data_IF_490530026865
#
_entry.id   IF_490530026865
#
_cell.length_a   1.000
_cell.length_b   1.000
_cell.length_c   1.000
_cell.angle_alpha   90.00
_cell.angle_beta   90.00
_cell.angle_gamma   90.00
#
_symmetry.space_group_name_H-M   'P 1'
#
loop_
_entity.id
_entity.type
_entity.pdbx_description
1 polymer ?
#
# COMPACT_ATOMS: atom_id res chain seq x y z
N UNK A 1 -14.82 52.35 -5.70
CA UNK A 1 -13.91 51.48 -6.33
C UNK A 1 -14.57 50.15 -4.97
N UNK A 2 -13.89 48.99 -6.14
CA UNK A 2 -15.23 47.73 -6.10
C UNK A 2 -15.03 46.65 -5.14
N UNK A 3 -16.11 46.23 -4.35
CA UNK A 3 -16.17 45.48 -3.29
C UNK A 3 -15.98 44.26 -4.12
N UNK A 4 -16.19 44.12 -5.48
CA UNK A 4 -15.79 42.48 -6.03
C UNK A 4 -14.89 42.36 -6.09
N UNK A 5 -13.42 42.79 -6.31
CA UNK A 5 -12.25 42.43 -6.35
C UNK A 5 -11.39 41.82 -5.02
N UNK A 6 -12.30 42.05 -4.12
CA UNK A 6 -12.03 41.47 -2.74
C UNK A 6 -12.45 40.06 -2.71
N UNK A 7 -13.24 39.69 -3.63
CA UNK A 7 -13.52 38.62 -3.52
C UNK A 7 -12.53 37.23 -4.86
N UNK A 8 -12.17 37.98 -5.49
CA UNK A 8 -11.55 37.21 -6.59
C UNK A 8 -9.82 37.04 -5.73
N UNK A 9 -9.57 37.59 -4.99
CA UNK A 9 -8.58 36.80 -4.45
C UNK A 9 -8.71 36.11 -3.03
N UNK A 10 -9.95 35.72 -2.50
CA UNK A 10 -9.83 34.38 -2.00
C UNK A 10 -10.57 33.48 -2.46
N UNK A 11 -10.95 33.36 -3.66
CA UNK A 11 -10.80 32.15 -4.46
C UNK A 11 -9.43 31.62 -4.99
N UNK A 12 -8.63 32.38 -5.25
CA UNK A 12 -7.06 31.63 -5.46
C UNK A 12 -6.38 31.62 -4.41
N UNK A 13 -6.65 31.57 -3.28
CA UNK A 13 -6.13 30.47 -2.02
C UNK A 13 -6.73 28.88 -1.97
N UNK A 14 -8.00 29.03 -2.11
CA UNK A 14 -8.95 27.71 -1.98
C UNK A 14 -8.09 26.37 -3.15
N UNK A 15 -7.03 26.96 -4.15
CA UNK A 15 -7.18 25.64 -4.96
C UNK A 15 -5.60 24.95 -4.72
N UNK A 16 -5.06 25.33 -3.49
CA UNK A 16 -3.53 24.65 -2.88
C UNK A 16 -4.41 23.89 -1.88
N UNK A 17 -5.23 23.25 -2.22
CA UNK A 17 -5.65 21.67 -1.40
C UNK A 17 -4.13 20.75 -2.26
N UNK A 18 -3.08 20.74 -1.82
CA UNK A 18 -1.82 19.98 -1.76
C UNK A 18 -2.22 18.67 -2.70
N UNK A 19 -2.11 18.50 -3.37
CA UNK A 19 -1.68 17.06 -3.72
C UNK A 19 -0.89 16.39 -2.65
N UNK A 20 -1.20 16.22 -1.73
CA UNK A 20 -0.29 15.51 -0.54
C UNK A 20 -0.17 14.43 -1.37
N UNK A 21 0.89 14.04 -2.55
CA UNK A 21 1.15 12.77 -3.06
C UNK A 21 1.58 11.79 -1.80
N UNK A 22 0.88 11.12 -1.73
CA UNK A 22 1.07 10.38 -0.01
C UNK A 22 2.11 9.42 -0.93
N UNK A 23 3.57 9.75 -0.41
CA UNK A 23 4.75 9.23 -1.02
C UNK A 23 5.07 7.68 -0.39
N UNK A 24 4.89 6.55 -1.61
CA UNK A 24 4.77 5.35 -1.08
C UNK A 24 6.19 5.12 -0.86
N UNK A 25 6.15 4.68 0.84
CA UNK A 25 7.28 4.52 1.69
C UNK A 25 7.93 3.05 1.45
N UNK A 26 9.03 3.31 0.20
CA UNK A 26 9.90 2.12 0.87
C UNK A 26 10.74 2.00 1.96
N UNK A 27 10.34 1.06 2.53
CA UNK A 27 10.88 1.18 3.92
C UNK A 27 12.34 0.58 3.48
N UNK A 28 13.66 1.01 3.95
CA UNK A 28 14.86 0.66 3.75
C UNK A 28 14.64 -0.56 4.72
N UNK A 29 15.80 -1.82 4.40
CA UNK A 29 15.50 -2.71 5.35
C UNK A 29 17.10 -2.28 6.22
N UNK A 30 17.02 -1.06 6.86
CA UNK A 30 17.68 -0.82 8.08
C UNK A 30 16.80 -2.05 9.36
N UNK A 31 17.78 -2.93 9.41
CA UNK A 31 17.22 -3.90 10.62
C UNK A 31 17.63 -3.20 11.93
N UNK A 32 18.37 -2.16 12.02
CA UNK A 32 18.37 -1.20 13.44
C UNK A 32 17.18 -0.58 13.92
N UNK A 33 16.90 -1.03 14.96
CA UNK A 33 15.55 -1.09 15.64
C UNK A 33 15.71 0.71 16.13
N UNK A 34 15.09 1.90 15.67
CA UNK A 34 13.65 1.58 16.14
C UNK A 34 12.67 1.65 14.86
N UNK A 35 12.66 1.30 13.36
CA UNK A 35 11.89 1.19 12.46
C UNK A 35 11.18 -0.15 12.33
N UNK A 36 9.92 -0.45 12.92
CA UNK A 36 9.72 -1.75 12.91
C UNK A 36 9.96 -2.71 11.30
N UNK A 37 10.50 -3.16 11.22
CA UNK A 37 10.73 -4.17 10.56
C UNK A 37 10.71 -5.30 10.15
N UNK A 38 9.43 -6.54 9.23
CA UNK A 38 9.17 -8.10 9.71
C UNK A 38 9.62 -8.46 8.98
N UNK A 39 10.68 -9.30 9.91
CA UNK A 39 11.64 -10.64 9.47
C UNK A 39 10.58 -11.50 8.60
N UNK A 40 10.98 -11.81 7.30
CA UNK A 40 10.32 -13.03 6.42
C UNK A 40 11.13 -14.29 7.12
N UNK A 41 10.07 -15.55 7.70
CA UNK A 41 10.70 -16.87 7.92
C UNK A 41 9.83 -18.04 7.01
N UNK A 42 10.04 -18.68 6.09
CA UNK A 42 9.25 -19.36 5.83
C UNK A 42 8.42 -18.72 4.74
N UNK A 43 8.29 -17.58 4.28
CA UNK A 43 7.29 -17.19 3.34
C UNK A 43 6.44 -16.43 4.02
N UNK A 44 6.29 -16.23 5.12
CA UNK A 44 5.60 -15.08 6.12
C UNK A 44 6.35 -14.50 6.85
N UNK A 45 5.72 -13.07 7.40
CA UNK A 45 6.30 -11.64 7.96
C UNK A 45 5.91 -12.67 9.65
N UNK A 46 7.11 -12.37 9.94
CA UNK A 46 6.93 -13.22 11.33
C UNK A 46 6.65 -11.78 12.24
N UNK A 47 5.96 -11.71 13.09
CA UNK A 47 4.69 -10.83 13.81
C UNK A 47 5.98 -10.93 15.41
N UNK A 48 6.07 -9.68 15.16
CA UNK A 48 6.71 -9.82 17.04
C UNK A 48 5.15 -9.52 17.83
N UNK A 49 4.08 -9.50 17.38
CA UNK A 49 3.31 -9.31 18.52
C UNK A 49 2.07 -10.17 18.09
N UNK A 50 1.38 -10.99 18.83
CA UNK A 50 0.42 -12.20 18.67
C UNK A 50 -0.97 -10.93 17.90
N UNK A 51 -1.24 -11.47 16.80
CA UNK A 51 -2.54 -11.34 15.95
C UNK A 51 -2.47 -11.54 14.44
N UNK A 52 -1.37 -11.30 13.59
CA UNK A 52 -1.85 -11.84 12.62
C UNK A 52 -2.26 -10.60 11.44
N UNK A 53 -1.84 -9.46 12.26
CA UNK A 53 -2.07 -7.98 11.70
C UNK A 53 -1.23 -7.63 10.58
N UNK A 54 0.12 -8.26 10.64
CA UNK A 54 1.27 -7.64 9.10
C UNK A 54 0.57 -8.55 8.17
N UNK A 55 0.11 -9.78 8.55
CA UNK A 55 -0.14 -10.89 7.25
C UNK A 55 -1.65 -10.09 6.23
N UNK A 56 -2.66 -9.89 7.33
CA UNK A 56 -3.99 -9.49 7.05
C UNK A 56 -3.59 -8.09 6.60
N UNK A 57 -2.27 -7.24 6.63
CA UNK A 57 -2.09 -5.96 5.90
C UNK A 57 -1.76 -6.50 4.92
N UNK A 58 -0.54 -7.44 4.41
CA UNK A 58 -0.34 -7.66 3.57
C UNK A 58 -1.57 -8.17 2.04
N UNK A 59 -2.18 -9.23 2.43
CA UNK A 59 -3.53 -9.77 2.10
C UNK A 59 -4.34 -8.34 1.25
N UNK A 60 -4.38 -7.57 2.12
CA UNK A 60 -5.15 -5.79 2.02
C UNK A 60 -4.19 -5.25 0.49
N UNK A 61 -3.34 -5.34 1.03
CA UNK A 61 -2.30 -5.09 0.23
C UNK A 61 -2.15 -5.65 -1.69
N UNK A 62 -2.05 -6.66 -1.43
CA UNK A 62 -2.13 -7.55 -2.47
C UNK A 62 -3.55 -7.75 -3.69
N UNK A 63 -4.41 -7.44 -2.66
CA UNK A 63 -5.49 -7.29 -3.21
C UNK A 63 -6.27 -5.84 -3.76
N UNK A 64 -6.17 -4.36 -3.11
CA UNK A 64 -6.29 -3.51 -3.45
C UNK A 64 -4.98 -3.07 -4.62
N UNK A 65 -3.79 -3.50 -4.89
CA UNK A 65 -3.10 -3.41 -5.85
C UNK A 65 -3.53 -4.21 -6.87
N UNK A 66 -4.15 -5.43 -6.83
CA UNK A 66 -4.47 -5.95 -8.36
C UNK A 66 -5.77 -5.49 -8.59
N UNK A 67 -6.75 -4.79 -8.06
CA UNK A 67 -7.89 -4.09 -8.30
C UNK A 67 -7.33 -2.88 -8.73
N UNK A 68 -6.75 -2.38 -8.51
CA UNK A 68 -5.94 -0.71 -8.70
C UNK A 68 -5.70 -1.41 -10.53
N UNK A 69 -4.60 -2.54 -10.45
CA UNK A 69 -3.89 -2.66 -11.86
C UNK A 69 -4.96 -2.95 -12.96
N UNK A 70 -5.70 -3.18 -12.30
CA UNK A 70 -7.00 -3.88 -13.65
C UNK A 70 -7.67 -2.21 -13.71
N UNK A 71 -7.72 -1.82 -13.11
CA UNK A 71 -8.67 -0.52 -13.19
C UNK A 71 -7.58 0.45 -14.22
N UNK A 72 -6.74 0.60 -13.99
CA UNK A 72 -5.33 1.10 -15.14
C UNK A 72 -5.15 0.50 -16.02
N UNK A 73 -5.65 -0.57 -16.13
CA UNK A 73 -5.12 -1.34 -17.86
C UNK A 73 -4.22 -2.14 -17.58
N UNK A 74 -3.25 -1.94 -16.66
CA UNK A 74 -1.70 -2.55 -16.59
C UNK A 74 -2.36 -4.29 -16.26
N UNK A 75 -3.50 -4.64 -16.16
CA UNK A 75 -3.53 -6.56 -16.13
C UNK A 75 -4.96 -6.41 -16.25
N UNK A 76 -5.22 -7.56 -17.52
CA UNK A 76 -6.62 -7.76 -17.90
C UNK A 76 -7.47 -8.00 -16.46
N UNK A 77 -9.16 -7.79 -16.66
CA UNK A 77 -9.64 -8.19 -15.51
C UNK A 77 -9.72 -9.59 -15.16
N UNK A 78 -9.49 -10.69 -16.22
CA UNK A 78 -9.72 -11.80 -15.94
C UNK A 78 -7.94 -12.54 -15.00
N UNK A 79 -7.07 -11.38 -14.68
CA UNK A 79 -5.79 -11.79 -14.25
C UNK A 79 -6.35 -12.38 -12.77
N UNK A 80 -5.74 -13.64 -12.28
CA UNK A 80 -6.20 -13.64 -10.53
C UNK A 80 -4.55 -13.74 -10.19
N UNK A 81 -3.71 -13.21 -8.79
CA UNK A 81 -2.57 -13.16 -8.76
C UNK A 81 -2.70 -15.10 -8.26
N UNK A 82 -1.58 -15.87 -8.91
CA UNK A 82 -1.08 -17.21 -8.11
C UNK A 82 -0.11 -17.47 -7.67
N UNK A 83 0.70 -16.50 -7.55
CA UNK A 83 1.97 -16.42 -6.62
C UNK A 83 2.41 -15.12 -5.48
N UNK A 84 3.12 -15.51 -4.68
CA UNK A 84 3.25 -13.87 -4.25
C UNK A 84 4.35 -14.02 -3.27
N UNK A 85 5.38 -13.55 -3.55
CA UNK A 85 6.89 -13.10 -2.57
C UNK A 85 7.24 -12.25 -2.04
N UNK A 86 6.90 -11.99 -0.64
CA UNK A 86 7.12 -11.05 0.04
C UNK A 86 8.27 -10.70 0.28
N UNK A 87 8.81 -9.68 -0.10
CA UNK A 87 10.33 -9.29 -0.44
C UNK A 87 10.71 -8.41 1.12
N UNK A 88 10.13 -7.74 1.69
CA UNK A 88 9.82 -6.70 2.99
C UNK A 88 8.74 -6.59 3.28
N UNK A 89 8.53 -5.72 5.08
CA UNK A 89 7.48 -5.60 5.44
C UNK A 89 7.67 -4.83 6.78
N UNK A 90 7.34 -3.47 6.42
CA UNK A 90 7.64 -2.53 7.64
C UNK A 90 6.22 -1.94 8.46
N UNK A 91 6.15 -1.34 9.54
CA UNK A 91 5.31 -0.66 10.75
C UNK A 91 5.58 0.77 10.79
N UNK A 92 4.76 1.80 10.72
CA UNK A 92 4.97 2.83 10.94
C UNK A 92 3.65 3.35 12.32
N UNK A 93 3.55 3.39 13.67
CA UNK A 93 3.00 3.32 14.76
C UNK A 93 2.15 4.82 14.19
N UNK A 94 1.39 5.41 14.29
CA UNK A 94 0.34 6.71 14.05
C UNK A 94 0.65 7.75 15.29
N UNK A 95 0.83 6.92 16.76
CA UNK A 95 0.96 7.27 18.24
C UNK A 95 2.86 6.92 18.23
N UNK A 96 3.36 8.00 18.60
CA UNK A 96 5.08 7.66 19.09
C UNK A 96 4.87 7.48 20.48
N UNK A 97 5.74 6.43 20.65
CA UNK A 97 6.03 5.75 21.83
C UNK A 97 5.31 4.95 22.25
N UNK A 98 3.89 4.47 21.36
CA UNK A 98 3.41 3.43 21.56
C UNK A 98 4.01 2.17 20.59
N UNK A 99 5.04 2.37 20.16
CA UNK A 99 5.88 1.34 19.11
C UNK A 99 5.67 0.03 19.80
N UNK A 100 4.67 -1.28 19.60
CA UNK A 100 3.61 -1.99 19.92
C UNK A 100 2.45 -2.77 20.00
N UNK A 101 1.48 -0.98 19.96
CA UNK A 101 -0.09 -1.60 19.54
C UNK A 101 0.39 -1.66 17.96
N UNK A 102 0.90 -2.77 17.30
CA UNK A 102 0.30 -3.41 16.05
C UNK A 102 -1.01 -3.61 15.39
N UNK A 103 -1.49 -2.16 15.37
CA UNK A 103 -3.04 -2.02 15.12
C UNK A 103 -3.72 -1.07 14.62
N UNK A 104 -2.72 -0.07 14.84
CA UNK A 104 -3.09 1.09 13.93
C UNK A 104 -1.61 2.21 13.60
N UNK A 105 -1.55 2.09 12.53
CA UNK A 105 -0.55 2.71 12.48
C UNK A 105 -0.78 2.28 10.21
N UNK A 106 0.47 2.71 9.64
CA UNK A 106 0.84 2.82 8.39
C UNK A 106 1.98 0.94 8.22
N UNK A 107 1.61 0.56 7.14
CA UNK A 107 2.22 -0.71 6.91
C UNK A 107 2.82 -0.41 5.19
N UNK A 108 3.93 -0.86 5.05
CA UNK A 108 5.08 -1.08 3.97
C UNK A 108 5.06 -2.18 3.05
N UNK A 109 5.05 -2.45 2.40
CA UNK A 109 5.04 -3.79 1.78
C UNK A 109 5.95 -3.48 0.24
N UNK A 110 7.49 -4.35 0.42
CA UNK A 110 7.76 -4.19 -1.14
C UNK A 110 7.54 -6.20 -1.46
N UNK A 111 6.86 -6.33 -2.01
CA UNK A 111 6.31 -7.85 -3.04
C UNK A 111 6.41 -7.83 -4.55
N UNK A 112 6.19 -9.45 -5.01
CA UNK A 112 6.77 -9.81 -6.07
C UNK A 112 5.27 -10.94 -5.95
N UNK A 113 4.39 -10.51 -7.34
CA UNK A 113 3.06 -11.10 -7.72
C UNK A 113 3.27 -11.18 -8.90
N UNK A 114 3.25 -12.97 -9.01
CA UNK A 114 2.13 -13.25 -10.84
C UNK A 114 0.98 -13.54 -10.49
N UNK A 115 0.34 -12.92 -11.66
CA UNK A 115 -0.73 -12.48 -12.14
C UNK A 115 -1.16 -14.02 -13.11
N UNK A 116 -1.42 -14.82 -13.17
CA UNK A 116 -1.94 -15.99 -14.09
C UNK A 116 -3.36 -14.96 -14.66
N UNK A 117 -3.68 -14.80 -16.00
CA UNK A 117 -4.30 -14.20 -17.14
C UNK A 117 -4.59 -14.90 -18.27
N UNK A 118 -5.65 -14.47 -19.02
CA UNK A 118 -6.45 -15.20 -19.73
C UNK A 118 -6.54 -14.75 -21.31
N UNK A 119 -5.98 -14.82 -22.69
CA UNK A 119 -6.06 -14.47 -23.66
C UNK A 119 -7.20 -14.49 -24.37
N UNK A 120 -7.36 -13.79 -25.10
CA UNK A 120 -8.69 -13.97 -25.87
C UNK A 120 -9.62 -15.05 -26.37
N UNK A 121 -8.49 -16.47 -26.79
CA UNK A 121 -8.42 -17.50 -27.01
C UNK A 121 -8.68 -18.50 -25.46
N UNK A 122 -8.95 -18.02 -24.42
CA UNK A 122 -8.56 -19.13 -23.04
C UNK A 122 -7.17 -19.43 -22.92
N UNK A 123 -6.09 -19.41 -23.64
CA UNK A 123 -4.95 -19.91 -23.13
C UNK A 123 -4.45 -18.92 -22.17
N UNK A 124 -3.66 -19.72 -21.18
CA UNK A 124 -3.40 -18.84 -20.00
C UNK A 124 -1.94 -18.34 -20.09
N UNK A 125 -1.80 -17.35 -19.83
CA UNK A 125 -0.43 -16.33 -19.57
C UNK A 125 0.12 -15.96 -18.28
N UNK A 126 0.97 -16.12 -17.95
CA UNK A 126 1.62 -15.09 -16.51
C UNK A 126 2.13 -13.68 -16.91
N UNK A 127 1.85 -13.16 -16.12
CA UNK A 127 2.53 -11.48 -15.81
C UNK A 127 2.78 -11.24 -14.36
N UNK A 128 4.32 -10.80 -14.14
CA UNK A 128 4.70 -10.99 -13.16
C UNK A 128 5.33 -9.48 -12.93
N UNK A 129 5.17 -8.66 -11.26
CA UNK A 129 4.80 -7.26 -11.49
C UNK A 129 6.00 -7.57 -9.75
N UNK A 130 6.67 -6.12 -9.48
CA UNK A 130 6.73 -6.05 -8.41
C UNK A 130 6.43 -4.84 -8.01
N UNK A 131 5.41 -4.92 -6.48
CA UNK A 131 4.62 -3.46 -6.27
C UNK A 131 5.34 -3.08 -4.67
N UNK A 132 5.22 -1.90 -4.67
CA UNK A 132 5.68 -1.42 -3.46
C UNK A 132 4.19 -0.73 -3.08
N UNK A 133 3.78 -1.18 -1.85
CA UNK A 133 2.11 -1.05 -1.32
C UNK A 133 2.41 -0.08 -0.07
N UNK A 134 1.47 0.52 0.24
CA UNK A 134 0.87 1.00 1.88
C UNK A 134 0.11 0.75 2.03
N UNK A 135 -0.23 0.73 3.83
CA UNK A 135 -1.22 -0.09 3.77
C UNK A 135 -1.70 0.40 5.10
N UNK A 136 -2.82 1.46 5.53
CA UNK A 136 -3.13 2.14 6.42
C UNK A 136 -4.32 1.30 7.52
N UNK A 137 -4.03 1.26 8.81
CA UNK A 137 -5.67 0.98 9.73
C UNK A 137 -5.77 1.80 10.22
N UNK A 138 -7.07 2.13 9.94
CA UNK A 138 -8.23 3.05 10.82
C UNK A 138 -8.54 2.66 12.09
N UNK A 139 -9.05 3.35 12.59
CA UNK A 139 -9.38 3.64 14.11
C UNK A 139 -10.32 2.71 14.79
N UNK A 140 -11.06 1.90 13.64
CA UNK A 140 -12.07 0.75 14.12
C UNK A 140 -11.71 -0.43 14.08
N UNK A 141 -10.02 -0.45 13.42
CA UNK A 141 -9.09 -2.11 12.71
C UNK A 141 -9.28 -2.27 12.17
N UNK A 142 -10.21 -1.46 10.48
CA UNK A 142 -10.60 -1.88 9.08
C UNK A 142 -8.82 -1.37 8.83
N UNK A 143 -8.92 -1.80 7.31
CA UNK A 143 -7.79 -1.78 6.68
C UNK A 143 -8.08 -0.66 5.31
N UNK A 144 -7.41 0.54 5.03
CA UNK A 144 -7.12 1.17 4.14
C UNK A 144 -6.07 1.66 3.42
N UNK A 145 -5.79 1.77 2.10
CA UNK A 145 -4.47 1.71 1.35
C UNK A 145 -5.04 2.65 -0.08
N UNK A 146 -3.72 3.78 0.26
CA UNK A 146 -3.84 4.53 -0.40
C UNK A 146 -3.10 4.24 -1.95
N UNK A 147 -3.52 4.38 -2.65
CA UNK A 147 -3.75 4.12 -4.48
C UNK A 147 -2.45 4.76 -4.93
N UNK A 148 -0.78 4.57 -4.13
CA UNK A 148 0.36 5.15 -4.52
C UNK A 148 0.70 3.73 -5.23
N UNK A 149 0.77 2.66 -4.63
CA UNK A 149 1.46 1.56 -5.11
C UNK A 149 2.44 1.73 -6.44
N UNK A 150 3.97 1.72 -6.24
CA UNK A 150 4.48 2.00 -7.01
C UNK A 150 4.74 0.28 -7.98
N UNK A 151 4.36 0.28 -8.96
CA UNK A 151 4.45 -1.00 -10.05
C UNK A 151 6.23 -0.98 -10.87
N UNK A 152 6.59 -1.68 -10.66
CA UNK A 152 7.87 -1.82 -11.46
C UNK A 152 7.76 -3.20 -11.95
#
# INVERSE_FOLDING_TARGET
MSRISLLAGLLLILCVSQAAADEVLDCQPDFTYPRSSYPIRAGKFKEVVKGNFINRAFDVAVKTATIRMKEEGLIRLTCKPTWTKKVYGCFNSVKPGTMGKQITGMYAFKYRVEFTCLRKDRIPFSVRRTILQNVYTKRDGTYWSATHGLVW
#
